data_IF_144144285988
#
_entry.id   IF_144144285988
#
_cell.length_a   1.000
_cell.length_b   1.000
_cell.length_c   1.000
_cell.angle_alpha   90.00
_cell.angle_beta   90.00
_cell.angle_gamma   90.00
#
_symmetry.space_group_name_H-M   'P 1'
#
loop_
_entity.id
_entity.type
_entity.pdbx_description
1 polymer ?
#
# COMPACT_ATOMS: atom_id res chain seq x y z
N UNK A 1 -30.69 60.59 -12.09
CA UNK A 1 -31.16 59.39 -11.53
C UNK A 1 -29.84 58.46 -11.96
N UNK A 2 -28.55 58.19 -10.70
CA UNK A 2 -28.01 57.12 -10.84
C UNK A 2 -28.12 56.08 -10.83
N UNK A 3 -28.43 54.68 -11.54
CA UNK A 3 -28.38 53.14 -11.32
C UNK A 3 -27.28 52.81 -11.25
N UNK A 4 -27.08 52.30 -9.26
CA UNK A 4 -25.85 51.67 -9.45
C UNK A 4 -26.57 50.04 -10.26
N UNK A 5 -25.71 49.49 -10.68
CA UNK A 5 -24.90 48.29 -10.82
C UNK A 5 -24.63 47.64 -9.80
N UNK A 6 -24.97 46.69 -9.37
CA UNK A 6 -24.14 45.65 -8.36
C UNK A 6 -24.04 44.00 -8.89
N UNK A 7 -22.92 44.43 -9.38
CA UNK A 7 -22.04 43.11 -9.61
C UNK A 7 -22.05 42.17 -8.98
N UNK A 8 -23.15 40.93 -8.83
CA UNK A 8 -22.88 39.63 -7.94
C UNK A 8 -21.90 38.98 -8.35
N UNK A 9 -20.65 39.16 -7.72
CA UNK A 9 -19.48 38.49 -8.05
C UNK A 9 -19.69 36.72 -7.73
N UNK A 10 -20.32 36.08 -8.08
CA UNK A 10 -20.71 34.65 -7.75
C UNK A 10 -19.06 33.92 -7.49
N UNK A 11 -18.20 33.96 -6.44
CA UNK A 11 -17.42 33.06 -5.93
C UNK A 11 -17.76 31.58 -6.20
N UNK A 12 -17.82 30.73 -7.47
CA UNK A 12 -18.10 29.38 -7.28
C UNK A 12 -16.95 28.53 -6.74
N UNK A 13 -16.64 28.04 -5.85
CA UNK A 13 -15.72 27.40 -4.69
C UNK A 13 -15.87 26.23 -5.68
N UNK A 14 -15.20 25.58 -6.87
CA UNK A 14 -14.84 24.36 -7.33
C UNK A 14 -14.05 23.66 -6.05
N UNK A 15 -14.96 22.78 -5.46
CA UNK A 15 -14.91 21.66 -4.72
C UNK A 15 -13.98 20.56 -5.11
N UNK A 16 -12.79 20.49 -5.55
CA UNK A 16 -11.92 19.67 -6.70
C UNK A 16 -11.98 18.36 -5.68
N UNK A 17 -12.78 17.67 -5.52
CA UNK A 17 -12.92 16.35 -5.15
C UNK A 17 -11.36 15.86 -5.71
N UNK A 18 -10.71 15.33 -4.98
CA UNK A 18 -9.09 14.34 -5.29
C UNK A 18 -9.56 13.55 -6.42
N UNK A 19 -8.88 13.60 -7.52
CA UNK A 19 -9.41 12.35 -8.47
C UNK A 19 -8.26 11.39 -7.70
N UNK A 20 -9.54 9.72 -7.63
CA UNK A 20 -8.63 8.39 -6.92
C UNK A 20 -8.33 7.77 -7.96
N UNK A 21 -6.87 7.33 -8.57
CA UNK A 21 -5.83 6.78 -8.49
C UNK A 21 -6.30 5.44 -8.34
N UNK A 22 -7.42 4.35 -8.82
CA UNK A 22 -7.12 2.94 -8.71
C UNK A 22 -6.48 2.01 -9.37
N UNK A 23 -5.91 1.04 -9.41
CA UNK A 23 -4.91 0.05 -9.66
C UNK A 23 -5.62 -1.44 -9.09
N UNK A 24 -5.92 -2.39 -9.95
CA UNK A 24 -6.16 -3.58 -9.62
C UNK A 24 -5.37 -4.38 -10.13
N UNK A 25 -5.17 -5.50 -9.73
CA UNK A 25 -4.18 -6.59 -9.25
C UNK A 25 -5.06 -8.09 -8.78
N UNK A 26 -4.82 -9.17 -10.17
CA UNK A 26 -5.34 -10.63 -9.89
C UNK A 26 -3.69 -11.19 -8.99
N UNK A 27 -4.49 -11.99 -7.56
CA UNK A 27 -3.12 -12.79 -7.09
C UNK A 27 -3.39 -14.17 -7.69
N UNK A 28 -1.98 -14.72 -8.13
CA UNK A 28 -2.57 -16.39 -8.35
C UNK A 28 -1.20 -16.89 -7.39
N UNK A 29 -1.13 -18.62 -7.51
CA UNK A 29 -0.31 -19.28 -6.89
C UNK A 29 -0.32 -20.30 -7.51
N UNK A 30 0.78 -20.39 -7.65
CA UNK A 30 1.15 -21.37 -9.23
C UNK A 30 0.11 -21.04 -10.19
N UNK A 31 -0.59 -21.66 -11.18
CA UNK A 31 -1.31 -21.24 -11.66
C UNK A 31 -3.00 -21.11 -11.46
N UNK A 32 -3.45 -20.93 -10.27
CA UNK A 32 -4.54 -20.88 -9.49
C UNK A 32 -4.69 -19.26 -9.03
N UNK A 33 -6.36 -19.23 -9.56
CA UNK A 33 -6.41 -17.34 -9.13
C UNK A 33 -6.51 -17.60 -7.97
N UNK A 34 -6.35 -16.70 -6.55
CA UNK A 34 -6.28 -17.21 -5.47
C UNK A 34 -6.74 -15.94 -5.03
N UNK A 35 -6.74 -14.63 -5.30
CA UNK A 35 -7.58 -13.57 -4.72
C UNK A 35 -7.35 -12.24 -5.75
N UNK A 36 -7.61 -11.09 -4.95
CA UNK A 36 -7.51 -10.00 -6.04
C UNK A 36 -6.99 -8.74 -5.07
N UNK A 37 -6.31 -7.51 -5.64
CA UNK A 37 -5.88 -6.62 -4.54
C UNK A 37 -6.76 -5.13 -5.15
N UNK A 38 -6.80 -4.15 -5.01
CA UNK A 38 -6.82 -2.89 -5.19
C UNK A 38 -6.22 -1.87 -4.46
N UNK A 39 -5.72 -1.33 -4.89
CA UNK A 39 -4.40 -0.46 -4.52
C UNK A 39 -5.05 1.15 -5.01
N UNK A 40 -5.17 2.04 -4.25
CA UNK A 40 -5.51 3.41 -4.25
C UNK A 40 -5.50 4.60 -3.83
N UNK A 41 -5.24 5.32 -4.46
CA UNK A 41 -4.32 6.45 -4.09
C UNK A 41 -5.49 7.75 -4.21
N UNK A 42 -5.54 9.11 -3.74
CA UNK A 42 -6.10 10.09 -3.46
C UNK A 42 -5.06 11.26 -2.90
N UNK A 43 -4.93 12.62 -3.12
CA UNK A 43 -5.22 13.62 -2.53
C UNK A 43 -6.04 13.80 -1.41
N UNK A 44 -5.59 14.17 -0.55
CA UNK A 44 -6.88 14.98 0.60
C UNK A 44 -6.49 16.43 1.49
N UNK A 45 -6.65 17.77 0.76
CA UNK A 45 -5.95 18.86 0.94
C UNK A 45 -3.87 18.40 1.12
N UNK A 46 -3.58 18.72 2.17
CA UNK A 46 -1.74 18.36 2.03
C UNK A 46 -1.58 17.30 1.91
N UNK A 47 -2.37 16.03 2.11
CA UNK A 47 -2.21 15.02 2.26
C UNK A 47 -2.16 14.15 0.83
N UNK A 48 -1.07 12.86 1.17
CA UNK A 48 -1.55 11.80 0.04
C UNK A 48 -1.84 10.57 0.45
N UNK A 49 -3.24 10.15 0.66
CA UNK A 49 -3.16 8.67 1.09
C UNK A 49 -3.38 7.92 0.36
N UNK A 50 -2.80 6.62 0.71
CA UNK A 50 -2.84 5.28 0.57
C UNK A 50 -3.74 4.32 0.73
N UNK A 51 -4.41 3.31 -0.06
CA UNK A 51 -4.91 2.59 0.30
C UNK A 51 -4.79 1.31 -0.24
N UNK A 52 -4.83 0.07 0.62
CA UNK A 52 -4.45 -1.44 -0.40
C UNK A 52 -5.64 -2.26 0.66
N UNK A 53 -6.38 -3.03 -0.47
CA UNK A 53 -7.29 -3.42 -0.06
C UNK A 53 -6.72 -5.31 -0.88
N UNK A 54 -6.97 -6.14 0.04
CA UNK A 54 -6.90 -7.98 -0.61
C UNK A 54 -7.75 -8.71 0.37
N UNK A 55 -7.92 -9.74 -0.86
CA UNK A 55 -8.74 -10.86 -0.30
C UNK A 55 -8.16 -11.91 -1.12
N UNK A 56 -7.60 -12.87 -0.45
CA UNK A 56 -6.65 -14.16 -0.37
C UNK A 56 -7.21 -15.25 -0.20
N UNK A 57 -7.96 -16.19 -0.91
CA UNK A 57 -7.95 -17.56 -0.60
C UNK A 57 -6.93 -18.73 -1.33
N UNK A 58 -6.42 -19.33 -0.33
CA UNK A 58 -5.30 -20.55 -0.35
C UNK A 58 -5.92 -21.95 0.75
N UNK A 59 -5.50 -22.85 -0.36
CA UNK A 59 -5.69 -23.98 0.51
C UNK A 59 -4.43 -24.45 0.51
N UNK A 60 -3.79 -25.33 1.66
CA UNK A 60 -2.74 -25.64 1.91
C UNK A 60 -3.26 -27.50 2.25
N UNK A 61 -3.60 -27.16 3.61
CA UNK A 61 -4.24 -28.13 4.19
C UNK A 61 -5.91 -27.91 4.45
N UNK A 62 -5.90 -27.29 4.70
CA UNK A 62 -7.32 -26.44 4.97
C UNK A 62 -7.56 -24.80 3.63
N UNK A 63 -8.23 -24.73 3.94
CA UNK A 63 -9.04 -23.15 3.21
C UNK A 63 -8.78 -22.47 4.37
N UNK A 64 -8.03 -21.61 4.04
CA UNK A 64 -7.71 -20.15 4.87
C UNK A 64 -7.90 -19.00 3.97
N UNK A 65 -8.77 -17.84 4.25
CA UNK A 65 -9.09 -17.03 3.84
C UNK A 65 -8.14 -15.53 4.28
N UNK A 66 -7.46 -14.98 4.15
CA UNK A 66 -6.65 -13.39 4.45
C UNK A 66 -7.45 -12.54 3.59
N UNK A 67 -7.76 -11.42 4.36
CA UNK A 67 -8.06 -10.16 3.90
C UNK A 67 -7.36 -9.19 4.81
N UNK A 68 -6.41 -8.46 4.01
CA UNK A 68 -5.63 -6.95 4.01
C UNK A 68 -5.70 -5.79 3.90
N UNK A 69 -6.06 -4.92 5.45
CA UNK A 69 -6.52 -3.54 4.79
C UNK A 69 -5.01 -2.96 5.14
N UNK A 70 -4.82 -1.95 4.30
CA UNK A 70 -3.50 -0.94 4.56
C UNK A 70 -4.29 0.56 4.28
N UNK A 71 -3.44 1.28 5.43
CA UNK A 71 -3.34 2.97 4.70
C UNK A 71 -2.04 3.41 5.05
N UNK A 72 -1.98 4.30 4.43
CA UNK A 72 -0.34 5.22 4.55
C UNK A 72 -0.97 7.04 4.08
N UNK A 73 -0.88 7.76 4.63
CA UNK A 73 -0.42 8.58 5.09
C UNK A 73 0.43 9.74 5.13
N UNK A 74 0.60 10.39 3.91
CA UNK A 74 1.87 11.35 3.49
C UNK A 74 1.85 12.77 3.65
N UNK A 75 2.46 13.36 4.37
CA UNK A 75 2.89 14.81 4.10
C UNK A 75 3.83 15.57 3.48
N UNK A 76 4.04 16.09 2.73
CA UNK A 76 5.19 16.61 2.34
C UNK A 76 6.67 15.64 1.74
N UNK A 77 5.46 14.05 1.27
CA UNK A 77 6.40 12.95 0.46
C UNK A 77 7.13 11.97 2.16
N UNK A 78 6.82 12.54 3.96
CA UNK A 78 6.98 11.85 4.87
C UNK A 78 5.45 11.63 5.46
N UNK A 79 5.79 9.91 5.49
CA UNK A 79 4.77 9.39 6.50
C UNK A 79 4.48 10.05 7.80
N UNK A 80 3.02 10.44 7.82
CA UNK A 80 2.65 10.41 8.98
C UNK A 80 1.55 10.08 9.93
N UNK A 81 1.22 9.02 9.33
CA UNK A 81 0.24 7.95 9.75
C UNK A 81 -0.08 6.73 8.76
N UNK A 82 0.13 5.44 9.34
CA UNK A 82 -0.12 3.88 8.71
C UNK A 82 -1.14 3.02 9.45
N UNK A 83 -2.00 2.71 9.54
CA UNK A 83 -2.57 1.52 9.90
C UNK A 83 -2.41 0.48 9.00
N UNK A 84 -2.79 -1.13 9.22
CA UNK A 84 -2.88 -2.27 8.71
C UNK A 84 -3.34 -3.22 9.76
N UNK A 85 -4.61 -3.97 9.33
CA UNK A 85 -5.24 -4.88 10.05
C UNK A 85 -5.14 -6.03 8.52
N UNK A 86 -5.02 -7.00 9.63
CA UNK A 86 -5.08 -8.51 8.59
C UNK A 86 -6.09 -9.64 9.66
N UNK A 87 -6.72 -10.11 8.22
CA UNK A 87 -8.15 -10.73 9.02
C UNK A 87 -7.53 -12.11 8.41
N UNK A 88 -7.92 -13.57 9.08
CA UNK A 88 -7.78 -14.36 8.71
C UNK A 88 -9.13 -15.11 9.24
N UNK A 89 -9.58 -15.91 8.18
CA UNK A 89 -10.83 -16.41 8.51
C UNK A 89 -11.98 -15.84 8.92
N UNK A 90 -12.02 -14.09 8.71
CA UNK A 90 -12.83 -13.40 9.12
C UNK A 90 -12.37 -12.97 10.67
N UNK A 91 -11.77 -13.22 11.24
CA UNK A 91 -11.16 -12.89 12.52
C UNK A 91 -10.09 -11.79 12.56
N UNK A 92 -9.95 -10.60 13.16
CA UNK A 92 -8.50 -10.09 13.35
C UNK A 92 -7.25 -10.62 13.94
N UNK A 93 -6.20 -11.01 12.57
CA UNK A 93 -4.93 -11.49 13.33
C UNK A 93 -3.94 -10.74 13.44
N UNK A 94 -3.81 -9.72 13.06
CA UNK A 94 -2.83 -8.92 13.12
C UNK A 94 -3.34 -7.30 13.11
N UNK A 95 -3.09 -6.47 14.36
CA UNK A 95 -3.36 -5.02 13.71
C UNK A 95 -1.97 -3.98 14.59
N UNK A 96 -1.42 -3.11 12.89
CA UNK A 96 -0.42 -2.47 13.34
C UNK A 96 -0.78 -1.35 13.02
N UNK A 97 -0.71 -0.15 13.75
CA UNK A 97 -0.89 1.17 13.60
C UNK A 97 0.87 1.86 13.86
N UNK A 98 1.10 2.41 13.00
CA UNK A 98 2.29 4.26 12.92
C UNK A 98 1.85 4.95 13.02
N UNK A 99 2.60 5.58 14.19
CA UNK A 99 1.99 7.61 13.99
C UNK A 99 3.20 8.65 14.39
N UNK A 100 3.26 9.52 13.54
CA UNK A 100 4.33 9.83 13.61
C UNK A 100 3.90 11.65 14.84
N UNK A 101 4.79 11.76 15.67
CA UNK A 101 4.01 12.68 16.91
C UNK A 101 5.90 12.96 17.84
N UNK A 102 5.95 14.41 17.84
CA UNK A 102 7.13 14.98 18.68
C UNK A 102 8.36 14.71 17.36
N UNK A 103 8.75 14.57 16.19
CA UNK A 103 9.63 13.98 15.45
C UNK A 103 10.21 13.07 15.50
N UNK A 104 9.17 11.83 15.81
CA UNK A 104 9.59 10.19 15.95
C UNK A 104 8.08 9.51 16.02
N UNK A 105 8.14 8.40 15.42
CA UNK A 105 6.86 7.24 14.65
C UNK A 105 7.47 6.10 15.97
N UNK A 106 6.21 6.23 16.52
CA UNK A 106 5.59 5.13 17.21
C UNK A 106 4.80 3.62 17.02
N UNK A 107 5.44 2.71 16.68
CA UNK A 107 4.55 1.81 16.23
C UNK A 107 4.01 0.74 17.69
N UNK A 108 2.74 0.64 17.08
CA UNK A 108 1.70 -0.75 17.47
C UNK A 108 0.99 -1.53 16.94
N UNK A 109 1.07 -2.92 17.41
CA UNK A 109 1.10 -4.24 17.15
C UNK A 109 0.15 -4.44 17.91
N UNK A 110 -1.17 -5.10 17.74
CA UNK A 110 -2.06 -6.12 18.16
C UNK A 110 -2.05 -5.56 20.04
N UNK A 111 -2.07 -3.68 19.87
CA UNK A 111 -2.56 -3.03 21.06
C UNK A 111 -1.22 -2.77 21.80
N UNK A 112 -0.20 -3.21 21.82
CA UNK A 112 0.80 -3.03 22.04
C UNK A 112 2.40 -2.13 21.45
N UNK A 113 2.71 -0.81 21.70
CA UNK A 113 3.54 -0.52 21.61
C UNK A 113 5.01 -1.61 21.44
N UNK A 114 5.42 -1.44 20.07
CA UNK A 114 6.35 -2.61 19.87
C UNK A 114 7.69 -1.89 19.21
N UNK A 115 7.91 -0.53 18.88
CA UNK A 115 8.91 0.15 18.00
C UNK A 115 9.01 1.58 17.81
N UNK A 116 10.09 1.94 18.08
CA UNK A 116 10.24 3.91 18.04
C UNK A 116 11.36 3.66 16.91
N UNK A 117 10.59 4.90 15.78
CA UNK A 117 11.68 5.36 14.68
C UNK A 117 11.76 7.07 14.77
N UNK A 118 13.31 7.19 14.43
CA UNK A 118 13.42 8.92 14.90
C UNK A 118 13.65 9.29 13.52
N UNK A 119 14.12 8.47 11.83
CA UNK A 119 14.15 8.69 10.87
C UNK A 119 13.22 9.07 10.39
N UNK A 120 12.73 10.21 9.12
CA UNK A 120 12.07 10.68 8.67
C UNK A 120 11.35 9.18 7.72
N UNK A 121 10.26 8.90 7.92
CA UNK A 121 10.05 7.45 6.63
C UNK A 121 9.20 8.35 5.20
N UNK A 122 9.92 7.71 3.96
CA UNK A 122 9.77 8.62 2.92
C UNK A 122 9.07 7.39 1.90
N UNK A 123 9.28 6.07 2.59
CA UNK A 123 8.66 5.03 1.60
C UNK A 123 7.99 4.14 2.27
N UNK A 124 6.79 3.57 1.81
CA UNK A 124 6.30 2.00 2.85
C UNK A 124 4.91 1.10 1.34
N UNK A 125 4.84 -0.30 2.14
CA UNK A 125 4.66 -1.09 0.92
C UNK A 125 3.14 -0.09 -0.03
N UNK A 126 2.22 0.12 0.65
CA UNK A 126 1.16 0.77 -0.13
C UNK A 126 2.18 1.90 -0.76
N UNK A 127 2.69 2.69 -1.11
CA UNK A 127 3.23 3.76 -1.96
C UNK A 127 4.04 3.16 -2.99
N UNK A 128 4.45 1.94 -3.22
CA UNK A 128 5.11 1.31 -3.80
C UNK A 128 4.28 1.01 -5.14
N UNK A 129 3.15 0.74 -4.60
CA UNK A 129 1.82 0.60 -5.78
C UNK A 129 1.78 1.64 -6.80
N UNK A 130 1.97 3.22 -6.80
CA UNK A 130 2.10 3.70 -7.31
C UNK A 130 3.14 4.71 -7.51
N UNK A 131 4.53 4.33 -7.08
CA UNK A 131 5.46 4.95 -6.84
C UNK A 131 6.80 4.36 -7.02
N UNK A 132 7.75 3.97 -7.84
CA UNK A 132 8.74 3.53 -8.29
C UNK A 132 9.76 4.04 -7.33
N UNK A 133 10.47 3.04 -6.42
CA UNK A 133 11.58 3.35 -5.33
C UNK A 133 13.04 3.78 -5.29
N UNK A 134 12.90 5.00 -6.51
CA UNK A 134 14.35 5.35 -7.16
C UNK A 134 14.84 6.11 -6.06
N UNK A 135 15.68 5.39 -5.53
CA UNK A 135 16.84 6.68 -4.64
C UNK A 135 16.30 6.53 -3.33
N UNK A 136 15.27 5.85 -2.99
CA UNK A 136 15.03 4.99 -1.63
C UNK A 136 15.71 3.41 -0.99
N UNK A 137 16.50 3.74 0.45
CA UNK A 137 17.49 2.16 0.57
C UNK A 137 16.61 1.47 1.65
N UNK A 138 15.42 1.97 2.30
CA UNK A 138 14.44 1.00 3.17
C UNK A 138 12.82 1.42 2.51
N UNK A 139 12.00 0.60 2.96
CA UNK A 139 10.56 1.24 2.87
C UNK A 139 9.87 0.16 4.25
N UNK A 140 9.04 1.01 4.70
CA UNK A 140 8.24 0.43 5.57
C UNK A 140 7.15 -0.40 5.25
N UNK A 141 7.33 -1.89 5.85
CA UNK A 141 5.92 -2.67 6.05
C UNK A 141 5.00 -2.18 6.76
N UNK A 142 3.63 -2.10 6.59
CA UNK A 142 2.65 -1.45 7.32
C UNK A 142 2.35 -2.72 7.58
N UNK A 143 2.08 -3.87 7.68
CA UNK A 143 1.60 -4.90 8.19
C UNK A 143 2.57 -5.26 8.98
N UNK A 144 3.95 -5.52 9.26
CA UNK A 144 4.70 -6.14 9.98
C UNK A 144 5.15 -4.93 10.99
N UNK A 145 4.73 -3.42 10.48
CA UNK A 145 5.36 -2.26 11.43
C UNK A 145 6.82 -2.18 11.61
N UNK A 146 7.84 -2.34 10.44
CA UNK A 146 9.08 -2.73 10.69
C UNK A 146 9.38 -1.77 8.88
N UNK A 147 10.70 -1.09 8.99
CA UNK A 147 11.20 -0.82 8.15
C UNK A 147 12.86 -2.08 7.54
N UNK A 148 12.40 -2.03 6.14
CA UNK A 148 12.87 -3.29 5.31
C UNK A 148 13.65 -2.69 4.62
N UNK A 149 15.07 -3.59 4.27
CA UNK A 149 15.74 -2.91 3.18
C UNK A 149 15.39 -2.84 1.85
N UNK A 150 15.59 -2.00 0.87
CA UNK A 150 15.08 -2.03 -0.30
C UNK A 150 16.16 -1.86 -1.28
N UNK A 151 16.33 -3.69 -1.72
CA UNK A 151 17.22 -3.87 -2.59
C UNK A 151 17.49 -3.37 -4.25
N UNK A 152 18.06 -2.90 -4.98
CA UNK A 152 18.01 -2.63 -6.67
C UNK A 152 18.44 -4.40 -7.10
N UNK A 153 17.56 -5.19 -7.84
CA UNK A 153 18.03 -6.41 -8.28
C UNK A 153 18.10 -6.65 -9.55
N UNK A 154 17.95 -4.83 -10.28
CA UNK A 154 18.16 -5.07 -11.35
C UNK A 154 17.11 -3.78 -12.45
N UNK A 155 16.98 -3.32 -13.75
CA UNK A 155 16.27 -2.38 -14.03
C UNK A 155 14.94 -2.80 -13.60
N UNK A 156 14.37 -1.65 -13.34
CA UNK A 156 12.92 -1.34 -12.61
C UNK A 156 12.75 -2.43 -11.52
N UNK A 157 13.26 -3.19 -11.06
CA UNK A 157 13.39 -4.24 -9.83
C UNK A 157 13.91 -4.04 -8.68
N UNK A 158 13.01 -4.17 -8.01
CA UNK A 158 13.58 -3.79 -6.02
C UNK A 158 12.98 -4.96 -5.31
N UNK A 159 13.44 -5.55 -4.92
CA UNK A 159 13.60 -6.68 -3.87
C UNK A 159 13.23 -5.58 -1.99
N UNK A 160 12.25 -6.18 -1.32
CA UNK A 160 12.38 -6.01 -0.11
C UNK A 160 12.19 -6.74 0.99
N UNK A 161 13.16 -6.86 1.71
CA UNK A 161 13.89 -7.90 2.85
C UNK A 161 13.43 -7.29 3.61
N UNK A 162 13.10 -8.57 4.85
CA UNK A 162 13.46 -8.54 6.28
C UNK A 162 15.02 -8.02 6.36
N UNK A 163 15.30 -7.47 7.41
CA UNK A 163 16.99 -7.67 8.06
C UNK A 163 17.67 -8.79 8.09
N UNK A 164 18.01 -8.84 6.92
CA UNK A 164 19.34 -9.84 6.36
C UNK A 164 18.45 -11.22 6.68
N UNK A 165 17.28 -11.50 6.60
CA UNK A 165 16.51 -12.90 5.87
C UNK A 165 16.00 -12.75 4.66
N UNK A 166 16.79 -13.98 4.09
CA UNK A 166 16.19 -14.77 2.65
C UNK A 166 14.84 -15.09 2.83
N UNK A 167 14.43 -15.20 3.68
CA UNK A 167 13.37 -16.07 3.99
C UNK A 167 11.74 -15.30 3.68
N UNK A 168 11.55 -14.13 4.03
CA UNK A 168 10.38 -12.84 3.43
C UNK A 168 11.22 -12.56 2.41
N UNK A 169 10.72 -12.46 0.81
CA UNK A 169 11.05 -11.52 -0.18
C UNK A 169 9.85 -11.19 -0.41
N UNK A 170 9.48 -9.22 -0.79
CA UNK A 170 8.45 -9.15 -1.64
C UNK A 170 9.45 -8.86 -3.00
N UNK A 171 9.25 -8.80 -4.17
CA UNK A 171 10.03 -8.48 -5.03
C UNK A 171 9.28 -8.04 -6.09
N UNK A 172 9.35 -6.15 -6.06
CA UNK A 172 8.51 -4.98 -7.27
C UNK A 172 9.04 -4.97 -9.15
N UNK A 173 8.24 -5.53 -9.48
CA UNK A 173 8.73 -5.35 -11.14
C UNK A 173 8.03 -3.91 -11.71
N UNK A 174 8.67 -3.19 -12.44
CA UNK A 174 7.88 -1.61 -12.39
C UNK A 174 8.23 -1.87 -14.34
N UNK A 175 7.51 -1.27 -15.03
CA UNK A 175 7.37 -0.52 -15.86
C UNK A 175 7.37 0.72 -16.77
N UNK A 176 8.07 1.07 -17.50
CA UNK A 176 8.07 2.81 -18.06
C UNK A 176 6.80 3.15 -18.48
N UNK A 177 5.47 2.59 -18.54
CA UNK A 177 4.73 2.66 -19.32
C UNK A 177 3.27 2.70 -18.19
N UNK A 178 3.61 1.61 -17.35
CA UNK A 178 2.53 1.28 -16.39
C UNK A 178 3.01 1.57 -14.82
N UNK A 179 4.15 1.90 -14.53
CA UNK A 179 4.51 1.86 -13.37
C UNK A 179 4.63 0.34 -12.86
N UNK A 180 4.04 -0.01 -11.61
CA UNK A 180 3.89 -1.26 -10.57
C UNK A 180 3.24 -2.28 -11.83
N UNK A 181 4.28 -3.36 -12.39
CA UNK A 181 3.10 -4.42 -13.06
C UNK A 181 3.11 -5.82 -12.72
N UNK A 182 4.08 -6.03 -11.35
CA UNK A 182 4.01 -7.45 -10.76
C UNK A 182 4.88 -7.40 -9.37
N UNK A 183 4.05 -8.33 -8.78
CA UNK A 183 4.78 -8.36 -7.37
C UNK A 183 4.98 -9.73 -7.45
N UNK A 184 6.25 -9.93 -6.84
CA UNK A 184 6.11 -11.93 -5.66
C UNK A 184 6.84 -11.22 -4.89
N UNK A 185 5.65 -12.45 -3.97
CA UNK A 185 5.71 -12.38 -2.72
C UNK A 185 6.05 -13.76 -2.44
N UNK A 186 7.18 -14.13 -1.59
CA UNK A 186 7.96 -15.01 -0.92
C UNK A 186 7.55 -15.12 0.48
N UNK A 187 6.79 -16.04 1.07
CA UNK A 187 7.00 -16.07 2.99
C UNK A 187 7.06 -17.75 3.22
N UNK A 188 7.80 -17.70 4.48
CA UNK A 188 8.23 -19.15 5.01
C UNK A 188 6.48 -19.82 5.11
N UNK A 189 6.50 -21.04 4.92
CA UNK A 189 5.59 -22.05 5.07
C UNK A 189 4.01 -21.58 4.27
N UNK A 190 3.95 -20.66 3.25
CA UNK A 190 3.01 -20.21 2.60
C UNK A 190 3.29 -20.50 1.35
N UNK A 191 2.97 -21.07 0.09
CA UNK A 191 2.80 -21.13 -1.23
C UNK A 191 3.37 -19.81 -2.06
N UNK A 192 4.02 -19.34 -2.90
CA UNK A 192 4.64 -18.25 -3.21
C UNK A 192 3.38 -17.51 -3.89
N UNK A 193 3.21 -16.17 -4.05
CA UNK A 193 2.08 -15.81 -4.29
C UNK A 193 2.65 -14.59 -5.78
N UNK A 194 2.26 -14.36 -6.67
CA UNK A 194 2.13 -13.48 -7.82
C UNK A 194 1.49 -12.56 -8.13
N UNK A 195 1.23 -11.42 -7.91
CA UNK A 195 0.47 -10.35 -7.93
C UNK A 195 0.78 -9.73 -9.01
N UNK A 196 -0.45 -9.66 -10.25
CA UNK A 196 -0.57 -9.09 -11.60
C UNK A 196 -1.26 -7.83 -12.00
N UNK A 197 -0.90 -6.72 -12.30
CA UNK A 197 -1.41 -5.72 -12.67
C UNK A 197 -2.49 -5.96 -13.84
N UNK A 198 -3.86 -5.66 -13.47
CA UNK A 198 -5.01 -5.83 -14.88
C UNK A 198 -5.58 -4.75 -14.52
N UNK A 199 -6.31 -4.79 -16.46
CA UNK A 199 -6.67 -3.31 -16.96
C UNK A 199 -7.98 -2.14 -15.99
N UNK A 200 -9.08 -3.65 -15.96
CA UNK A 200 -10.00 -3.64 -15.30
C UNK A 200 -10.49 -4.50 -14.29
N UNK A 201 -11.71 -4.13 -13.53
CA UNK A 201 -12.42 -5.39 -12.94
C UNK A 201 -12.50 -6.44 -13.56
N UNK A 202 -13.56 -6.23 -14.60
CA UNK A 202 -13.22 -7.77 -15.48
C UNK A 202 -12.42 -8.39 -15.66
N UNK A 203 -11.56 -8.20 -15.76
CA UNK A 203 -10.74 -9.43 -15.80
C UNK A 203 -10.06 -10.07 -15.21
N UNK A 204 -10.62 -9.79 -13.65
CA UNK A 204 -10.25 -10.15 -12.36
C UNK A 204 -10.99 -12.26 -12.32
N UNK A 205 -12.15 -12.33 -13.27
CA UNK A 205 -12.79 -13.37 -13.33
C UNK A 205 -13.39 -13.89 -12.24
N UNK A 206 -13.99 -13.00 -11.47
CA UNK A 206 -14.64 -12.99 -10.17
C UNK A 206 -16.12 -13.96 -10.25
N UNK A 207 -16.25 -14.73 -10.67
CA UNK A 207 -17.36 -16.10 -10.45
C UNK A 207 -17.78 -15.85 -8.74
#
# INVERSE_FOLDING_TARGET
MKRCLIISLLLISNIIAGQVDKKHYKIMSDDDHVGHLIASKRADGEHLKYEISSDVTIRILFKIQMTNEIQAVFKDGILIYSSATLFMNGRVYSDTKIEKANGYYTVSKDGHETKIYTNAIRSSSAKLYFVEPVGEEVSLSETEGELKDLDIQGVQKYALTADGSDRSVSTYFYSTTKGLSRIHLVRPYVPELHIFRVNSLSDLNIE
#
